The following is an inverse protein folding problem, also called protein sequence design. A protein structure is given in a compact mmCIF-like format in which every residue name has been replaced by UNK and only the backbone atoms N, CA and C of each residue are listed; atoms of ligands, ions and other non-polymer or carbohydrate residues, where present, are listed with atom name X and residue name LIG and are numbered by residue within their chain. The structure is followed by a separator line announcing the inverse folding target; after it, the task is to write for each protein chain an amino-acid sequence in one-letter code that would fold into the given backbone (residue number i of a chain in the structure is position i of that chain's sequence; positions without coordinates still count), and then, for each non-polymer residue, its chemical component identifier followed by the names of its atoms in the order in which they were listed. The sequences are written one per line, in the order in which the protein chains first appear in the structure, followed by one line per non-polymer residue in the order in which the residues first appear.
data_IF_354468827762
#
_entry.id   IF_354468827762
#
_cell.length_a   1.000
_cell.length_b   1.000
_cell.length_c   1.000
_cell.angle_alpha   90.00
_cell.angle_beta   90.00
_cell.angle_gamma   90.00
#
_symmetry.space_group_name_H-M   'P 1'
#
loop_
_entity.id
_entity.type
_entity.pdbx_description
1 polymer ?
#
# COMPACT_ATOMS: atom_id res chain seq x y z
N UNK A 1 -12.79 1.34 -2.28
CA UNK A 1 -13.61 0.25 -2.88
C UNK A 1 -15.17 0.21 -2.46
N UNK A 2 -16.33 -0.41 -2.94
CA UNK A 2 -17.46 -1.00 -2.05
C UNK A 2 -17.52 -2.02 -2.46
N UNK A 3 -18.50 -2.81 -2.00
CA UNK A 3 -18.62 -4.13 -1.24
C UNK A 3 -19.54 -4.73 -2.50
N UNK A 4 -20.26 -4.14 -3.02
CA UNK A 4 -21.23 -3.92 -3.97
C UNK A 4 -20.82 -4.78 -5.30
N UNK A 5 -19.34 -3.94 -5.88
CA UNK A 5 -18.88 -4.14 -6.82
C UNK A 5 -18.10 -5.01 -6.90
N UNK A 6 -17.21 -5.60 -5.71
CA UNK A 6 -16.39 -6.82 -5.64
C UNK A 6 -17.31 -8.07 -5.89
N UNK A 7 -18.92 -8.15 -4.96
CA UNK A 7 -20.12 -9.24 -5.19
C UNK A 7 -20.06 -9.42 -6.66
N UNK A 8 -20.07 -8.33 -7.73
CA UNK A 8 -20.31 -8.42 -8.91
C UNK A 8 -18.97 -9.44 -9.64
N UNK A 9 -18.19 -9.33 -9.70
CA UNK A 9 -17.07 -9.84 -9.59
C UNK A 9 -16.45 -10.93 -9.25
N UNK A 10 -16.50 -11.10 -8.17
CA UNK A 10 -16.39 -13.08 -7.18
C UNK A 10 -17.07 -14.01 -8.14
N UNK A 11 -16.85 -14.50 -8.40
CA UNK A 11 -17.25 -16.04 -9.59
C UNK A 11 -16.74 -17.66 -8.80
N UNK A 12 -17.22 -18.90 -9.19
CA UNK A 12 -17.16 -19.69 -8.70
C UNK A 12 -15.30 -20.30 -8.79
N UNK A 13 -14.60 -19.66 -9.39
CA UNK A 13 -13.06 -19.40 -9.45
C UNK A 13 -12.47 -19.21 -8.75
N UNK A 14 -13.20 -17.97 -7.84
CA UNK A 14 -12.09 -16.71 -7.21
C UNK A 14 -11.73 -17.48 -5.98
N UNK A 15 -10.35 -17.70 -5.60
CA UNK A 15 -10.14 -18.30 -4.59
C UNK A 15 -9.57 -17.42 -3.26
N UNK A 16 -8.80 -16.07 -4.06
CA UNK A 16 -8.55 -15.22 -3.14
C UNK A 16 -9.13 -13.82 -3.56
N UNK A 17 -9.01 -12.78 -2.44
CA UNK A 17 -9.06 -11.17 -2.41
C UNK A 17 -7.87 -10.34 -2.46
N UNK A 18 -7.13 -9.55 -3.04
CA UNK A 18 -6.28 -8.93 -2.48
C UNK A 18 -6.67 -7.60 -1.74
N UNK A 19 -6.27 -7.08 -0.93
CA UNK A 19 -6.45 -5.93 -0.87
C UNK A 19 -5.44 -5.18 0.13
N UNK A 20 -5.04 -4.02 -0.13
CA UNK A 20 -3.82 -2.89 -0.01
C UNK A 20 -4.20 -1.62 0.91
N UNK A 21 -4.35 -1.38 2.25
CA UNK A 21 -4.77 -0.71 3.16
C UNK A 21 -3.79 -0.27 3.81
N UNK A 22 -2.90 0.81 4.13
CA UNK A 22 -3.02 2.64 3.17
C UNK A 22 -2.92 1.72 1.62
N UNK A 23 -3.47 2.16 0.57
CA UNK A 23 -3.30 1.90 -0.81
C UNK A 23 -2.20 2.84 -1.74
N UNK A 24 -1.37 1.81 -2.15
CA UNK A 24 -0.57 2.54 -3.25
C UNK A 24 -1.60 2.01 -4.77
N UNK A 25 -1.54 3.12 -5.64
CA UNK A 25 -1.25 4.75 -5.57
C UNK A 25 -1.77 5.48 -4.95
N UNK A 26 -3.14 5.46 -4.33
CA UNK A 26 -4.04 6.66 -4.33
C UNK A 26 -3.59 6.67 -2.93
N UNK A 27 -3.33 6.47 -1.48
CA UNK A 27 -3.25 6.85 -0.39
C UNK A 27 -4.69 6.59 0.61
N UNK A 28 -5.56 6.05 -0.30
CA UNK A 28 -6.54 5.62 0.35
C UNK A 28 -6.65 4.44 1.41
N UNK A 29 -7.08 4.81 2.71
CA UNK A 29 -7.67 4.40 4.00
C UNK A 29 -7.93 3.28 3.81
N UNK A 30 -8.75 2.22 3.69
CA UNK A 30 -10.02 1.79 3.80
C UNK A 30 -10.60 1.90 4.99
N UNK A 31 -12.18 2.22 5.55
CA UNK A 31 -12.93 2.13 6.72
C UNK A 31 -13.11 0.95 7.21
N UNK A 32 -13.00 0.66 8.42
CA UNK A 32 -13.30 -0.47 9.67
C UNK A 32 -14.31 -1.05 8.68
N UNK A 33 -15.81 -0.67 8.85
CA UNK A 33 -16.41 -1.03 8.34
C UNK A 33 -16.46 -1.92 6.78
N UNK A 34 -15.75 -1.08 5.90
CA UNK A 34 -15.12 -2.01 4.59
C UNK A 34 -14.60 -3.26 4.52
N UNK A 35 -13.47 -2.86 5.71
CA UNK A 35 -12.74 -4.40 6.38
C UNK A 35 -13.41 -5.17 6.98
N UNK A 36 -14.12 -5.31 7.98
CA UNK A 36 -15.04 -5.73 8.59
C UNK A 36 -16.02 -7.08 7.23
N UNK A 37 -16.72 -5.89 6.41
CA UNK A 37 -17.50 -6.35 5.67
C UNK A 37 -16.97 -7.84 4.29
N UNK A 38 -15.62 -7.29 4.52
CA UNK A 38 -15.10 -7.90 3.47
C UNK A 38 -14.50 -9.12 4.25
N UNK A 39 -14.01 -9.15 4.82
CA UNK A 39 -13.65 -10.38 5.78
C UNK A 39 -14.76 -11.63 6.17
N UNK A 40 -15.82 -10.59 6.72
CA UNK A 40 -17.20 -11.96 6.66
C UNK A 40 -17.60 -12.14 5.12
N UNK A 41 -17.56 -11.55 4.34
CA UNK A 41 -17.63 -12.31 3.02
C UNK A 41 -16.78 -13.00 2.96
N UNK A 42 -15.36 -12.89 3.05
CA UNK A 42 -14.59 -13.92 2.36
C UNK A 42 -14.73 -15.38 3.74
N UNK A 43 -15.34 -14.92 4.66
CA UNK A 43 -14.94 -16.38 5.68
C UNK A 43 -15.83 -17.12 5.32
N UNK A 44 -17.29 -16.67 5.15
CA UNK A 44 -18.59 -16.86 4.60
C UNK A 44 -18.07 -17.83 3.07
N UNK A 45 -17.68 -17.11 2.13
CA UNK A 45 -17.63 -17.80 0.98
C UNK A 45 -15.91 -18.95 1.18
N UNK A 46 -15.58 -19.71 2.17
CA UNK A 46 -14.28 -19.79 2.04
C UNK A 46 -13.67 -19.31 0.84
N UNK A 47 -12.95 -18.03 0.80
CA UNK A 47 -12.02 -17.28 -0.14
C UNK A 47 -11.16 -16.76 0.58
N UNK A 48 -9.81 -16.89 0.72
CA UNK A 48 -8.76 -16.20 1.12
C UNK A 48 -9.02 -14.41 1.08
N UNK A 49 -8.23 -13.89 2.21
CA UNK A 49 -8.44 -12.33 1.93
C UNK A 49 -7.13 -12.12 2.53
N UNK A 50 -6.14 -12.05 1.60
CA UNK A 50 -5.06 -11.45 1.29
C UNK A 50 -4.59 -9.79 2.09
N UNK A 51 -4.45 -9.11 3.14
CA UNK A 51 -4.36 -8.19 3.79
C UNK A 51 -2.84 -7.98 2.97
N UNK A 52 -2.63 -6.59 2.63
CA UNK A 52 -1.19 -6.27 2.29
C UNK A 52 -1.38 -5.13 2.84
N UNK A 53 -0.58 -4.87 4.39
CA UNK A 53 -0.20 -3.85 5.50
C UNK A 53 0.99 -3.57 5.47
N UNK A 54 1.76 -3.14 4.30
CA UNK A 54 2.89 -2.73 4.24
C UNK A 54 3.39 -1.12 5.02
N UNK A 55 2.06 -0.65 4.48
CA UNK A 55 1.68 0.97 5.20
C UNK A 55 0.76 1.07 5.71
N UNK A 56 0.49 0.33 6.70
CA UNK A 56 -0.46 -0.01 8.37
C UNK A 56 0.07 1.20 9.19
N UNK A 57 1.40 1.76 9.27
CA UNK A 57 1.55 2.55 10.41
C UNK A 57 1.38 4.14 9.52
N UNK A 58 1.50 3.91 8.36
CA UNK A 58 2.14 5.43 7.67
C UNK A 58 -0.03 5.88 7.66
N UNK A 59 -0.14 6.12 8.57
CA UNK A 59 -1.92 6.58 8.27
C UNK A 59 -1.52 7.89 9.06
N UNK A 60 -2.32 9.01 8.41
CA UNK A 60 -2.25 10.14 9.07
C UNK A 60 -2.91 10.73 9.92
N UNK A 61 -3.60 12.09 10.20
CA UNK A 61 -4.05 12.70 11.15
C UNK A 61 -4.33 11.70 12.12
N UNK A 62 -3.85 11.31 13.28
CA UNK A 62 -4.33 10.64 14.09
C UNK A 62 -4.76 9.37 13.80
N UNK A 63 -5.20 9.00 12.75
CA UNK A 63 -6.05 7.72 12.13
C UNK A 63 -5.18 6.31 12.78
N UNK A 64 -5.76 5.05 12.58
CA UNK A 64 -5.01 4.10 12.36
C UNK A 64 -5.73 2.77 10.81
N UNK A 65 -5.01 2.30 10.39
CA UNK A 65 -5.25 1.77 9.61
C UNK A 65 -6.25 0.37 10.12
N UNK A 66 -7.57 0.00 9.53
CA UNK A 66 -7.90 -1.13 10.22
C UNK A 66 -7.38 -2.70 10.10
N UNK A 67 -7.19 -3.39 10.86
CA UNK A 67 -6.68 -4.75 10.48
C UNK A 67 -7.77 -5.68 10.47
N UNK A 68 -7.10 -6.44 9.27
CA UNK A 68 -8.23 -7.32 8.93
C UNK A 68 -8.42 -8.57 10.17
N UNK A 69 -6.82 -9.10 10.09
CA UNK A 69 -7.56 -10.13 11.41
C UNK A 69 -8.24 -9.84 12.55
N UNK A 70 -8.33 -8.34 12.97
CA UNK A 70 -9.37 -7.95 13.92
C UNK A 70 -10.46 -8.13 14.13
N UNK A 71 -11.03 -8.12 12.58
CA UNK A 71 -12.34 -8.28 12.67
C UNK A 71 -12.98 -9.93 12.13
N UNK A 72 -11.78 -10.89 12.07
CA UNK A 72 -12.42 -12.22 12.00
C UNK A 72 -13.02 -12.53 13.52
N UNK A 73 -13.60 -13.52 13.83
CA UNK A 73 -13.71 -14.64 15.27
C UNK A 73 -13.38 -15.63 15.28
N UNK A 74 -12.88 -16.08 14.04
CA UNK A 74 -11.86 -17.41 14.19
C UNK A 74 -10.26 -16.93 14.32
N UNK A 75 -9.95 -18.30 15.17
CA UNK A 75 -8.32 -17.98 15.05
C UNK A 75 -7.53 -18.34 13.86
N UNK A 76 -6.28 -18.53 13.99
CA UNK A 76 -5.09 -18.28 12.85
C UNK A 76 -5.43 -19.73 12.32
N UNK A 77 -5.53 -20.39 12.75
CA UNK A 77 -5.76 -22.01 12.45
C UNK A 77 -6.71 -22.19 11.21
N UNK A 78 -8.11 -21.44 11.44
CA UNK A 78 -8.93 -21.65 11.29
C UNK A 78 -9.94 -20.57 9.92
N UNK A 79 -9.35 -19.06 10.05
CA UNK A 79 -9.54 -17.88 9.55
C UNK A 79 -9.21 -18.27 8.04
N UNK A 80 -9.96 -17.51 6.96
CA UNK A 80 -9.12 -16.92 5.65
C UNK A 80 -8.83 -15.96 5.51
N UNK A 81 -7.72 -15.26 6.49
CA UNK A 81 -7.65 -13.94 6.19
C UNK A 81 -5.88 -14.39 6.38
N UNK A 82 -5.28 -13.56 5.38
CA UNK A 82 -3.95 -13.69 5.18
C UNK A 82 -3.11 -12.23 5.34
N UNK A 83 -2.30 -11.84 6.40
CA UNK A 83 -1.94 -10.94 6.57
C UNK A 83 -0.45 -11.15 6.16
N UNK A 84 -0.25 -9.83 4.82
CA UNK A 84 1.02 -9.58 4.31
C UNK A 84 1.97 -8.03 4.67
N UNK A 85 3.20 -8.36 5.47
CA UNK A 85 4.13 -7.32 5.85
C UNK A 85 5.54 -7.40 5.40
N UNK A 86 6.15 -6.24 5.93
CA UNK A 86 7.59 -6.22 5.82
C UNK A 86 7.87 -4.84 6.27
N UNK A 87 9.40 -4.74 6.20
CA UNK A 87 10.28 -3.77 6.58
C UNK A 87 10.64 -2.57 5.50
N UNK A 88 10.18 -3.06 4.61
CA UNK A 88 10.58 -2.39 3.30
C UNK A 88 10.15 -0.33 3.23
N UNK A 89 9.09 -0.23 4.00
CA UNK A 89 8.51 0.66 3.66
C UNK A 89 8.68 1.91 5.37
N UNK A 90 8.13 1.10 6.22
CA UNK A 90 8.00 1.45 7.64
C UNK A 90 9.28 1.83 8.36
N UNK A 91 10.80 0.77 7.66
CA UNK A 91 11.82 1.14 8.17
C UNK A 91 13.06 1.56 7.62
N UNK A 92 12.39 2.00 5.81
CA UNK A 92 13.15 2.75 4.82
C UNK A 92 14.31 1.45 4.34
N UNK A 93 13.75 -0.15 4.37
CA UNK A 93 15.00 -1.24 4.22
C UNK A 93 14.21 -1.70 3.13
N UNK A 94 14.14 -1.08 2.15
CA UNK A 94 13.19 -1.51 0.62
C UNK A 94 14.76 -2.59 -0.05
N UNK A 95 15.79 -2.31 0.15
CA UNK A 95 17.17 -3.13 -0.50
C UNK A 95 17.45 -4.11 0.22
N UNK A 96 16.70 -4.40 1.93
CA UNK A 96 16.99 -5.86 2.43
C UNK A 96 15.67 -6.99 1.71
N UNK A 97 14.67 -6.88 1.17
CA UNK A 97 14.06 -7.94 0.49
C UNK A 97 13.63 -8.46 1.18
N UNK A 98 13.07 -8.17 2.65
CA UNK A 98 12.22 -9.00 3.54
C UNK A 98 10.67 -8.53 3.81
N UNK A 99 10.25 -9.51 3.92
CA UNK A 99 8.68 -9.74 3.97
C UNK A 99 7.98 -10.57 4.81
N UNK A 100 7.06 -10.71 5.50
CA UNK A 100 6.63 -12.09 5.86
C UNK A 100 5.20 -12.35 5.50
N UNK A 101 4.26 -13.35 5.96
CA UNK A 101 2.48 -13.36 5.69
C UNK A 101 2.67 -14.50 7.10
N UNK A 102 1.81 -13.78 8.00
CA UNK A 102 1.05 -14.51 8.98
C UNK A 102 -0.71 -15.32 7.92
N UNK A 103 -0.36 -16.25 8.47
CA UNK A 103 -1.66 -17.43 7.95
C UNK A 103 -1.55 -18.66 8.99
N UNK A 104 -2.03 -19.69 8.38
CA UNK A 104 -2.67 -20.98 8.75
C UNK A 104 -1.23 -21.69 8.66
N UNK A 105 -0.67 -22.62 9.50
CA UNK A 105 0.35 -23.41 9.33
C UNK A 105 0.23 -24.17 8.00
N UNK A 106 -1.20 -24.95 7.85
CA UNK A 106 -0.94 -25.47 6.41
C UNK A 106 -0.31 -24.41 5.42
N UNK A 107 -1.22 -23.71 5.07
CA UNK A 107 -0.49 -22.21 4.12
C UNK A 107 0.76 -22.38 4.02
N UNK A 108 1.60 -21.57 5.48
CA UNK A 108 2.70 -21.27 5.69
C UNK A 108 3.41 -22.57 5.22
N UNK A 109 2.88 -23.48 5.69
CA UNK A 109 4.10 -25.03 5.11
C UNK A 109 4.46 -24.86 3.51
N UNK A 110 3.22 -24.75 3.32
CA UNK A 110 3.37 -24.85 1.18
C UNK A 110 3.57 -23.39 0.77
N UNK A 111 3.91 -22.49 1.24
CA UNK A 111 4.71 -21.27 0.95
C UNK A 111 5.96 -21.55 1.25
N UNK A 112 6.58 -21.85 2.30
CA UNK A 112 7.66 -21.97 2.90
C UNK A 112 8.23 -23.53 1.44
N UNK A 113 7.47 -24.43 1.13
CA UNK A 113 8.01 -25.12 0.17
C UNK A 113 8.31 -24.39 -1.12
N UNK A 114 7.08 -23.61 -1.94
CA UNK A 114 7.29 -22.88 -2.47
C UNK A 114 8.20 -21.96 -2.80
N UNK A 115 9.09 -20.97 -1.89
CA UNK A 115 9.58 -20.22 -1.42
C UNK A 115 11.15 -20.79 -1.47
N UNK A 116 10.74 -22.53 -1.13
CA UNK A 116 12.42 -23.12 -1.02
C UNK A 116 12.59 -23.41 -2.11
N UNK A 117 12.12 -23.73 -3.27
CA UNK A 117 11.95 -24.19 -4.95
C UNK A 117 12.50 -22.51 -5.67
N UNK A 118 11.93 -21.44 -5.22
CA UNK A 118 11.96 -20.38 -5.81
C UNK A 118 13.18 -19.42 -5.73
N UNK A 119 13.49 -18.96 -4.12
CA UNK A 119 14.62 -18.44 -4.08
C UNK A 119 15.32 -18.92 -3.11
N UNK A 120 15.25 -20.28 -2.70
CA UNK A 120 16.17 -20.58 -1.15
C UNK A 120 15.47 -20.45 -0.11
N UNK A 121 16.21 -19.98 0.66
CA UNK A 121 16.09 -19.38 2.01
C UNK A 121 16.01 -17.68 2.50
N UNK A 122 15.78 -17.18 2.67
CA UNK A 122 15.81 -15.78 2.98
C UNK A 122 17.02 -15.72 4.30
N UNK A 123 18.01 -14.83 3.72
CA UNK A 123 19.39 -14.74 3.98
C UNK A 123 19.16 -14.61 5.96
N UNK A 124 20.12 -15.25 7.09
CA UNK A 124 19.67 -15.49 8.42
C UNK A 124 20.26 -13.56 8.55
N UNK A 125 21.53 -12.80 7.96
CA UNK A 125 21.52 -11.37 7.49
C UNK A 125 20.61 -10.51 8.35
N UNK A 126 19.51 -10.87 7.25
CA UNK A 126 18.69 -10.24 7.06
C UNK A 126 17.52 -10.30 7.56
N UNK A 127 17.19 -11.25 8.03
CA UNK A 127 16.23 -11.89 8.97
C UNK A 127 16.46 -10.57 10.35
N UNK A 128 17.95 -11.20 10.99
CA UNK A 128 18.95 -10.47 12.20
C UNK A 128 18.24 -8.98 11.94
N UNK A 129 18.45 -8.27 10.86
CA UNK A 129 18.17 -7.03 10.39
C UNK A 129 16.86 -6.42 10.82
N UNK A 130 15.70 -7.74 10.06
CA UNK A 130 14.54 -7.49 10.43
C UNK A 130 14.11 -7.32 11.47
N UNK A 131 14.17 -8.41 12.47
CA UNK A 131 14.34 -7.92 13.91
C UNK A 131 14.76 -7.42 14.68
N UNK A 132 15.71 -7.25 14.25
CA UNK A 132 16.51 -5.73 15.09
C UNK A 132 15.30 -4.49 14.58
N UNK A 133 14.60 -3.92 13.43
CA UNK A 133 14.29 -3.06 13.34
C UNK A 133 12.62 -2.94 13.86
N UNK A 134 12.06 -4.36 14.25
CA UNK A 134 10.81 -4.60 14.76
C UNK A 134 10.89 -4.12 16.33
N UNK A 135 11.91 -4.86 16.74
CA UNK A 135 12.33 -4.73 17.97
C UNK A 135 13.02 -3.45 19.09
N UNK A 136 13.52 -2.30 17.74
CA UNK A 136 14.19 -1.65 17.97
C UNK A 136 12.93 -0.34 18.18
N UNK A 137 13.52 1.04 18.34
CA UNK A 137 13.11 2.14 18.65
C UNK A 137 11.98 2.42 17.27
N UNK A 138 10.69 2.29 18.11
CA UNK A 138 9.46 2.82 17.35
C UNK A 138 9.40 3.75 16.53
N UNK A 139 9.62 4.92 17.69
CA UNK A 139 10.09 6.55 17.28
C UNK A 139 10.40 6.73 16.14
N UNK A 140 11.35 5.47 15.37
CA UNK A 140 11.72 6.40 14.02
C UNK A 140 10.34 6.22 12.83
N UNK A 141 9.62 5.04 12.99
CA UNK A 141 8.13 5.07 12.48
C UNK A 141 7.71 6.01 12.54
N UNK A 142 7.04 6.36 13.63
CA UNK A 142 6.31 7.55 14.33
C UNK A 142 6.69 9.44 13.59
N UNK A 143 8.47 9.06 13.22
CA UNK A 143 8.67 10.39 12.76
C UNK A 143 8.89 9.98 11.24
N UNK A 144 8.75 9.27 10.92
CA UNK A 144 8.73 8.86 9.28
C UNK A 144 7.62 8.79 9.18
N UNK A 145 6.64 8.82 9.76
CA UNK A 145 5.07 9.16 10.10
C UNK A 145 4.63 10.70 9.83
N UNK A 146 5.27 11.51 10.69
CA UNK A 146 5.33 12.83 10.75
C UNK A 146 5.82 13.69 9.58
N UNK A 147 6.93 12.89 9.25
CA UNK A 147 7.93 13.48 7.76
C UNK A 147 6.78 13.61 6.55
N UNK A 148 6.26 12.18 6.77
CA UNK A 148 5.34 12.04 5.64
C UNK A 148 4.12 12.61 5.63
N UNK A 149 3.65 12.62 7.14
CA UNK A 149 2.23 13.88 6.79
C UNK A 149 2.54 15.35 6.68
N UNK A 150 3.48 16.12 6.35
CA UNK A 150 4.15 17.19 6.33
C UNK A 150 3.85 17.40 5.02
N UNK A 151 5.24 16.58 4.22
CA UNK A 151 5.58 16.14 3.53
C UNK A 151 4.13 16.24 1.96
N UNK A 152 3.28 15.27 2.61
CA UNK A 152 2.12 15.37 2.31
C UNK A 152 0.83 16.43 1.85
N UNK A 153 1.03 17.32 2.70
CA UNK A 153 0.43 18.63 3.21
C UNK A 153 1.01 19.57 1.97
N UNK A 154 2.22 19.65 2.33
CA UNK A 154 2.99 20.33 1.00
C UNK A 154 2.74 20.12 -0.09
N UNK A 155 2.79 19.18 -0.77
CA UNK A 155 2.55 18.22 -2.39
C UNK A 155 1.01 18.25 -2.85
N UNK A 156 0.12 18.54 -1.50
CA UNK A 156 -1.58 18.73 -2.02
C UNK A 156 -1.51 19.59 -2.23
N UNK A 157 -0.83 20.94 -1.35
CA UNK A 157 -1.50 22.15 -1.26
C UNK A 157 -0.69 22.70 -2.90
N UNK A 158 0.27 22.77 -3.36
CA UNK A 158 1.41 22.68 -4.33
C UNK A 158 0.43 22.30 -5.68
N UNK A 159 -0.06 21.09 -5.61
CA UNK A 159 -0.56 20.65 -6.82
C UNK A 159 -1.89 21.58 -6.72
N UNK A 160 -2.85 21.75 -5.92
CA UNK A 160 -4.48 22.04 -6.00
C UNK A 160 -3.88 23.98 -6.66
N UNK A 161 -2.81 24.26 -5.80
CA UNK A 161 -2.46 25.32 -6.69
C UNK A 161 -2.55 25.84 -8.27
N UNK A 162 -2.45 24.80 -8.96
CA UNK A 162 -2.21 24.47 -10.03
C UNK A 162 -4.04 24.21 -11.33
N UNK A 163 -4.23 25.18 -11.84
CA UNK A 163 -5.75 25.16 -12.86
C UNK A 163 -5.78 23.80 -13.79
N UNK A 164 -7.19 23.07 -12.77
CA UNK A 164 -7.21 21.86 -13.83
C UNK A 164 -6.25 20.52 -13.28
N UNK A 165 -5.64 20.85 -11.93
CA UNK A 165 -4.80 19.23 -10.92
C UNK A 165 -6.40 19.49 -9.99
N UNK A 166 -6.51 18.15 -9.82
CA UNK A 166 -7.30 17.87 -8.10
C UNK A 166 -6.35 16.12 -7.83
N UNK A 167 -6.32 16.53 -6.87
CA UNK A 167 -5.73 15.37 -5.81
C UNK A 167 -6.03 15.36 -4.97
N UNK A 168 -6.86 14.32 -4.46
CA UNK A 168 -7.35 14.11 -3.35
C UNK A 168 -6.35 13.69 -2.21
N UNK A 169 -7.08 14.26 -1.05
CA UNK A 169 -5.64 13.99 0.19
C UNK A 169 -5.65 12.92 0.48
N UNK A 170 -4.36 12.42 0.21
CA UNK A 170 -3.86 10.93 0.93
C UNK A 170 -4.29 10.92 2.14
N UNK A 171 -4.58 9.66 2.86
CA UNK A 171 -5.18 8.95 3.88
C UNK A 171 -3.94 8.65 4.19
N UNK A 172 -2.98 7.84 3.77
CA UNK A 172 -1.44 7.25 4.50
C UNK A 172 -0.74 7.08 2.91
N UNK A 173 0.03 5.95 2.86
CA UNK A 173 1.22 5.71 2.58
C UNK A 173 2.30 7.16 2.21
N UNK A 174 2.82 6.95 1.06
CA UNK A 174 3.57 8.33 0.63
C UNK A 174 3.41 8.60 -0.94
N UNK A 175 2.45 8.36 -1.34
CA UNK A 175 2.01 8.26 -2.57
C UNK A 175 1.01 9.42 -2.71
N UNK A 176 0.66 10.29 -4.13
CA UNK A 176 -0.99 10.83 -4.22
C UNK A 176 -0.97 10.48 -5.99
N UNK A 177 -2.36 10.37 -6.14
CA UNK A 177 -2.56 9.92 -7.60
C UNK A 177 -3.36 11.24 -8.33
N UNK A 178 -2.97 13.04 -8.86
CA UNK A 178 -3.76 13.89 -8.65
C UNK A 178 -3.83 13.28 -10.16
N UNK A 179 -5.22 13.56 -10.82
CA UNK A 179 -5.52 14.23 -12.06
C UNK A 179 -5.26 15.12 -12.80
N UNK A 180 -4.76 14.58 -14.24
CA UNK A 180 -4.14 15.86 -15.16
C UNK A 180 -4.98 15.49 -15.98
N UNK A 181 -6.38 15.15 -15.98
CA UNK A 181 -7.01 14.77 -17.26
C UNK A 181 -6.86 16.19 -18.07
N UNK A 182 -6.75 17.71 -17.47
CA UNK A 182 -6.84 18.60 -17.78
C UNK A 182 -5.38 19.38 -18.48
N UNK A 183 -4.71 18.33 -18.34
CA UNK A 183 -3.52 18.64 -19.79
C UNK A 183 -3.08 17.54 -20.86
N UNK A 184 -3.39 16.35 -20.13
CA UNK A 184 -3.42 15.15 -20.80
C UNK A 184 -4.13 14.64 -20.66
N UNK A 185 -4.71 13.69 -21.74
CA UNK A 185 -5.00 11.87 -20.58
C UNK A 185 -4.80 11.06 -21.54
N UNK A 186 -3.34 10.88 -21.95
CA UNK A 186 -2.32 9.77 -21.92
C UNK A 186 -0.99 10.27 -21.34
N UNK A 187 -1.28 9.08 -20.02
CA UNK A 187 -0.40 9.32 -18.75
C UNK A 187 1.33 9.08 -19.10
N UNK A 188 0.69 8.27 -19.95
CA UNK A 188 2.50 7.62 -20.29
C UNK A 188 3.29 8.88 -21.01
N UNK A 189 2.62 9.32 -22.12
CA UNK A 189 3.30 10.38 -22.57
C UNK A 189 3.28 11.84 -21.85
N UNK A 190 2.62 11.74 -20.87
CA UNK A 190 2.95 12.97 -19.94
C UNK A 190 3.96 12.59 -19.20
N UNK A 191 3.92 11.82 -18.33
CA UNK A 191 5.42 11.05 -17.53
C UNK A 191 6.17 11.27 -18.05
N UNK A 192 6.52 10.65 -19.38
CA UNK A 192 7.83 10.62 -20.36
C UNK A 192 8.23 12.62 -20.92
N UNK A 193 7.15 13.72 -20.78
CA UNK A 193 7.26 14.96 -21.51
C UNK A 193 7.86 15.10 -19.80
N UNK A 194 7.66 15.29 -18.51
CA UNK A 194 8.02 15.17 -17.61
C UNK A 194 9.17 14.63 -17.20
N UNK A 195 9.77 13.48 -17.35
CA UNK A 195 10.71 13.14 -17.12
C UNK A 195 11.79 13.73 -17.91
N UNK A 196 11.55 13.82 -19.45
CA UNK A 196 12.24 14.47 -20.51
C UNK A 196 12.63 15.85 -20.72
N UNK A 197 11.67 17.02 -20.28
CA UNK A 197 11.32 18.29 -19.88
C UNK A 197 12.01 19.37 -18.61
N UNK A 198 11.39 18.17 -17.22
CA UNK A 198 12.02 19.17 -15.96
C UNK A 198 12.34 17.56 -15.45
N UNK A 199 12.85 16.82 -15.75
CA UNK A 199 13.65 15.60 -14.56
C UNK A 199 12.79 15.17 -14.02
N UNK A 200 11.63 15.65 -13.61
CA UNK A 200 10.66 14.82 -12.78
C UNK A 200 10.46 13.48 -12.82
N UNK A 201 10.44 12.46 -11.95
CA UNK A 201 9.89 10.76 -12.49
C UNK A 201 8.54 10.76 -11.50
N UNK A 202 7.70 9.97 -12.45
CA UNK A 202 6.38 9.94 -12.18
C UNK A 202 5.95 8.35 -12.60
N UNK A 203 5.05 8.08 -11.92
CA UNK A 203 4.44 6.37 -12.77
C UNK A 203 2.58 6.93 -13.54
N UNK A 204 2.93 6.37 -14.80
CA UNK A 204 1.70 6.66 -15.74
C UNK A 204 0.48 6.29 -14.45
N UNK A 205 -0.69 6.87 -14.69
CA UNK A 205 -1.62 5.96 -14.09
C UNK A 205 -2.39 4.62 -14.63
N UNK A 206 -2.39 4.88 -16.04
CA UNK A 206 -2.63 3.84 -16.59
C UNK A 206 -2.34 2.37 -16.48
N UNK A 207 -1.02 2.00 -15.53
CA UNK A 207 -0.33 1.39 -14.85
C UNK A 207 -1.37 0.71 -13.36
N UNK A 208 -2.14 1.48 -13.06
CA UNK A 208 -3.25 1.51 -11.78
C UNK A 208 -4.72 1.78 -12.63
N UNK A 209 -4.90 1.32 -13.61
CA UNK A 209 -6.26 1.57 -14.58
C UNK A 209 -6.69 2.98 -14.61
N UNK A 210 -6.00 3.63 -14.07
CA UNK A 210 -6.15 5.23 -13.70
C UNK A 210 -5.75 6.38 -15.28
N UNK A 211 -6.34 6.39 -16.40
CA UNK A 211 -5.68 6.92 -17.00
C UNK A 211 -5.86 8.54 -16.97
N UNK A 212 -4.60 9.23 -17.48
CA UNK A 212 -4.98 10.52 -17.46
C UNK A 212 -4.45 11.09 -15.67
N UNK A 213 -4.00 10.03 -14.73
CA UNK A 213 -3.54 10.08 -13.87
C UNK A 213 -2.05 10.06 -13.65
N UNK A 214 -1.08 10.63 -12.53
CA UNK A 214 0.21 10.33 -12.50
C UNK A 214 0.53 10.05 -11.11
N UNK A 215 1.42 8.65 -10.31
CA UNK A 215 1.52 8.45 -9.35
C UNK A 215 2.44 9.12 -9.03
N UNK A 216 2.82 10.45 -8.39
CA UNK A 216 3.71 11.30 -7.12
C UNK A 216 3.98 10.49 -5.81
N UNK A 217 5.17 10.64 -5.48
CA UNK A 217 5.63 9.67 -4.15
C UNK A 217 5.95 11.35 -3.02
N UNK A 218 5.68 11.69 -2.29
CA UNK A 218 6.30 12.47 -1.24
C UNK A 218 7.08 12.15 -0.47
N UNK A 219 8.24 11.28 -0.52
CA UNK A 219 8.76 10.39 -0.02
C UNK A 219 10.23 11.86 0.57
N UNK A 220 10.47 12.37 -0.67
CA UNK A 220 11.87 13.44 -0.48
C UNK A 220 11.56 14.65 0.37
N UNK A 221 12.43 15.39 0.22
CA UNK A 221 12.89 16.90 0.98
C UNK A 221 11.75 17.67 0.35
N UNK A 222 11.26 18.94 0.88
CA UNK A 222 10.54 19.62 0.97
C UNK A 222 10.93 20.41 -0.28
N UNK A 223 12.40 20.45 -0.34
CA UNK A 223 12.97 21.18 -1.34
C UNK A 223 12.67 20.37 -3.02
N UNK A 224 12.84 19.20 -2.98
CA UNK A 224 12.56 18.63 -3.78
C UNK A 224 11.01 18.24 -4.56
N UNK A 225 10.60 17.96 -2.98
CA UNK A 225 8.81 17.93 -3.58
C UNK A 225 8.29 19.89 -4.49
N UNK A 226 8.80 20.59 -3.84
CA UNK A 226 8.75 22.18 -4.74
C UNK A 226 9.41 22.36 -5.81
N UNK A 227 10.38 21.88 -6.34
CA UNK A 227 11.18 21.77 -7.25
C UNK A 227 10.27 21.22 -8.23
N UNK A 228 10.07 19.99 -7.96
CA UNK A 228 9.70 19.10 -9.18
C UNK A 228 8.21 19.31 -9.83
#
# INVERSE_FOLDING_TARGET
PRMEDIKKVVGPNTRAIIINSPNNPSGVVYSDEFIKEIVDFCETKGIYLIADDIYHKLVFEGRRAPNAYGHTTKDIENTMVIIVNGISKLYGMTGFRIGWAIANRKLVSVMTNVQGQMTTTTSVILQAAAEGALMGLQSIVDNLRLTMENNRNIMVQELNGFNGIHVTKPGGTFYCLPDFRAYSKNSVELSNLLLKKALVVTVPGKEFGMEGHLRLSFCGTIKEIKQG
#
